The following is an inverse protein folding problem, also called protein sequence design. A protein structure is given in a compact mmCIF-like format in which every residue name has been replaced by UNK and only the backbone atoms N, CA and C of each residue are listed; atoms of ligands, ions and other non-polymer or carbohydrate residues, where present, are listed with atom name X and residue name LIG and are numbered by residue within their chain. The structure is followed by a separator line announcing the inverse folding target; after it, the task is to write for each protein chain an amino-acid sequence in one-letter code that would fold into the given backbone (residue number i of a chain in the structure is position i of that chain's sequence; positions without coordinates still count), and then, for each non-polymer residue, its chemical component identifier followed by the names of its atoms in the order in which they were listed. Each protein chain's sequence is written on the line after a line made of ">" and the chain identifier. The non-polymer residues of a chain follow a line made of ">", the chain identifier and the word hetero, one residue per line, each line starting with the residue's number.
data_IF_745861443108
#
_entry.id   IF_745861443108
#
_cell.length_a   1.000
_cell.length_b   1.000
_cell.length_c   1.000
_cell.angle_alpha   90.00
_cell.angle_beta   90.00
_cell.angle_gamma   90.00
#
_symmetry.space_group_name_H-M   'P 1'
#
loop_
_entity.id
_entity.type
_entity.pdbx_description
1 polymer ?
#
# COMPACT_ATOMS: atom_id res chain seq x y z
N UNK A 1 9.25 -7.77 10.41
CA UNK A 1 9.38 -7.14 9.23
C UNK A 1 8.63 -8.10 8.56
N UNK A 2 8.12 -7.98 7.13
CA UNK A 2 7.76 -9.01 5.91
C UNK A 2 9.07 -10.00 5.53
N UNK A 3 9.95 -10.34 6.22
CA UNK A 3 11.68 -10.39 5.66
C UNK A 3 11.25 -9.97 4.21
N UNK A 4 11.28 -8.78 3.74
CA UNK A 4 11.35 -8.26 2.38
C UNK A 4 12.71 -8.75 1.83
N UNK A 5 13.39 -8.63 2.26
CA UNK A 5 15.11 -9.20 1.63
C UNK A 5 14.96 -10.67 1.25
N UNK A 6 14.38 -11.37 1.82
CA UNK A 6 14.21 -12.85 1.39
C UNK A 6 12.91 -13.34 -0.01
N UNK A 7 11.85 -12.36 0.14
CA UNK A 7 10.46 -12.65 -0.71
C UNK A 7 10.82 -11.70 -1.95
N UNK A 8 11.77 -10.52 -2.14
CA UNK A 8 12.35 -9.61 -3.20
C UNK A 8 12.96 -10.40 -3.74
N UNK A 9 12.41 -10.93 -5.10
CA UNK A 9 13.17 -11.92 -5.83
C UNK A 9 13.16 -11.72 -7.63
N UNK A 10 14.16 -11.36 -7.96
CA UNK A 10 13.96 -11.57 -9.51
C UNK A 10 13.26 -12.31 -9.97
N UNK A 11 14.00 -13.60 -9.88
CA UNK A 11 13.71 -15.23 -10.72
C UNK A 11 12.47 -15.87 -10.36
N UNK A 12 12.47 -15.72 -8.87
CA UNK A 12 11.33 -17.19 -8.00
C UNK A 12 10.21 -15.56 -7.88
N UNK A 13 10.22 -14.62 -8.02
CA UNK A 13 9.39 -13.41 -7.67
C UNK A 13 8.14 -13.90 -8.75
N UNK A 14 7.01 -14.11 -8.20
CA UNK A 14 5.58 -14.21 -9.18
C UNK A 14 4.86 -13.09 -9.42
N UNK A 15 5.22 -12.16 -8.81
CA UNK A 15 3.87 -11.18 -8.07
C UNK A 15 4.70 -9.66 -8.07
N UNK A 16 4.50 -8.76 -9.21
CA UNK A 16 4.66 -7.15 -8.67
C UNK A 16 4.24 -6.57 -8.05
N UNK A 17 4.44 -5.32 -6.85
CA UNK A 17 3.97 -4.62 -6.24
C UNK A 17 4.26 -3.20 -6.18
N UNK A 18 2.92 -2.88 -5.91
CA UNK A 18 3.10 -1.01 -5.63
C UNK A 18 4.34 -0.69 -4.33
N UNK A 19 5.63 0.07 -3.95
CA UNK A 19 6.22 -0.20 -3.01
C UNK A 19 7.15 1.20 -2.56
N UNK A 20 7.82 1.48 -1.83
CA UNK A 20 7.52 3.44 -1.09
C UNK A 20 8.57 3.77 -2.65
N UNK A 21 9.26 3.25 -3.23
CA UNK A 21 10.02 3.91 -4.74
C UNK A 21 9.11 4.15 -5.52
N UNK A 22 7.85 3.49 -6.17
CA UNK A 22 6.97 3.41 -6.90
C UNK A 22 6.77 4.85 -7.11
N UNK A 23 6.16 5.47 -6.44
CA UNK A 23 5.65 7.20 -6.28
C UNK A 23 7.18 7.88 -7.31
N UNK A 24 8.37 7.49 -7.26
CA UNK A 24 9.46 8.34 -7.69
C UNK A 24 10.00 7.90 -8.61
N UNK A 25 10.06 6.66 -8.45
CA UNK A 25 10.93 6.20 -10.49
C UNK A 25 9.44 5.04 -11.17
N UNK A 26 8.78 4.64 -10.66
CA UNK A 26 7.55 3.68 -11.10
C UNK A 26 8.31 2.56 -11.37
N UNK A 27 9.08 2.24 -10.47
CA UNK A 27 9.69 0.74 -9.98
C UNK A 27 8.56 -0.12 -8.96
N UNK A 28 8.09 -1.07 -9.50
CA UNK A 28 7.84 -2.02 -8.51
C UNK A 28 9.00 -3.02 -8.04
N UNK A 29 8.48 -3.62 -6.94
CA UNK A 29 9.02 -4.88 -6.42
C UNK A 29 8.38 -6.15 -6.68
N UNK A 30 9.08 -6.86 -7.26
CA UNK A 30 9.04 -8.30 -7.59
C UNK A 30 9.09 -9.28 -6.30
N UNK A 31 8.09 -10.14 -5.93
CA UNK A 31 8.03 -10.26 -4.84
C UNK A 31 7.63 -12.10 -5.08
N UNK A 32 7.82 -13.06 -4.40
CA UNK A 32 7.96 -14.74 -3.94
C UNK A 32 6.31 -14.32 -3.39
N UNK A 33 5.02 -14.89 -3.97
CA UNK A 33 3.84 -14.54 -3.29
C UNK A 33 2.93 -15.84 -3.36
N UNK A 34 3.24 -16.73 -2.16
CA UNK A 34 3.08 -17.88 -2.04
C UNK A 34 1.28 -18.07 -1.55
N UNK A 35 0.37 -16.84 -1.52
CA UNK A 35 -0.87 -16.40 -1.02
C UNK A 35 -1.53 -17.94 -1.03
N UNK A 36 -1.60 -18.19 -2.32
CA UNK A 36 -2.61 -19.72 -2.37
C UNK A 36 -1.69 -20.81 -2.93
N UNK A 37 -0.80 -20.97 -2.37
CA UNK A 37 0.92 -22.34 -2.83
C UNK A 37 1.16 -22.80 -1.70
N UNK A 38 1.65 -23.79 -1.70
CA UNK A 38 2.94 -24.05 -0.80
C UNK A 38 3.96 -23.54 -0.66
N UNK A 39 4.74 -24.20 0.24
CA UNK A 39 6.17 -23.21 0.14
C UNK A 39 7.24 -23.73 -0.91
N UNK A 40 8.19 -23.80 -0.96
CA UNK A 40 9.18 -23.53 -2.42
C UNK A 40 10.26 -23.97 -1.92
N UNK A 41 11.08 -24.74 -2.22
CA UNK A 41 12.60 -25.22 -1.65
C UNK A 41 13.49 -24.33 -0.95
N UNK A 42 12.96 -23.50 -1.72
CA UNK A 42 14.21 -21.87 -1.84
C UNK A 42 14.06 -21.16 -0.17
N UNK A 43 12.63 -21.12 -0.27
CA UNK A 43 12.29 -20.91 1.37
C UNK A 43 12.60 -21.41 2.61
N UNK A 44 13.11 -22.71 2.86
CA UNK A 44 13.34 -24.15 3.23
C UNK A 44 14.38 -23.36 4.45
N UNK A 45 15.34 -22.68 3.92
CA UNK A 45 16.87 -22.86 5.18
C UNK A 45 16.38 -21.78 6.03
N UNK A 46 15.24 -20.80 5.68
CA UNK A 46 14.94 -19.36 6.64
C UNK A 46 13.75 -19.74 7.36
N UNK A 47 12.95 -20.97 7.25
CA UNK A 47 11.85 -21.84 7.77
C UNK A 47 11.80 -20.88 9.50
N UNK A 48 12.97 -21.46 9.97
CA UNK A 48 12.58 -21.04 11.64
C UNK A 48 12.52 -19.39 11.56
N UNK A 49 13.46 -18.88 10.75
CA UNK A 49 13.01 -17.31 11.12
C UNK A 49 12.03 -16.63 10.14
N UNK A 50 10.89 -17.27 9.46
CA UNK A 50 9.72 -17.11 8.87
C UNK A 50 9.23 -17.32 9.90
N UNK A 51 8.92 -18.17 10.51
CA UNK A 51 7.93 -18.91 11.73
C UNK A 51 8.23 -17.55 12.79
N UNK A 52 9.36 -17.05 13.31
CA UNK A 52 9.36 -16.00 14.18
C UNK A 52 9.23 -14.35 14.13
N UNK A 53 8.60 -14.62 13.04
CA UNK A 53 8.54 -13.19 12.47
C UNK A 53 6.90 -12.77 12.97
N UNK A 54 7.22 -11.49 13.25
CA UNK A 54 5.82 -10.86 14.12
C UNK A 54 4.52 -10.23 13.70
N UNK A 55 4.86 -9.70 11.92
CA UNK A 55 3.80 -9.10 11.18
C UNK A 55 2.58 -9.43 11.12
N UNK A 56 2.20 -11.39 11.52
CA UNK A 56 1.13 -11.50 11.36
C UNK A 56 1.07 -13.12 12.58
N UNK A 57 0.37 -13.80 12.81
CA UNK A 57 0.54 -15.52 13.28
C UNK A 57 0.77 -16.05 12.40
N UNK A 58 2.31 -16.38 12.31
CA UNK A 58 2.40 -17.99 11.72
C UNK A 58 2.53 -19.43 12.09
N UNK A 59 2.18 -20.08 11.59
CA UNK A 59 2.68 -21.62 11.91
C UNK A 59 3.16 -22.60 11.03
N UNK A 60 2.93 -24.26 10.94
CA UNK A 60 3.46 -24.62 10.22
C UNK A 60 2.15 -24.68 9.03
N UNK A 61 1.40 -24.30 8.56
CA UNK A 61 -0.13 -24.45 7.63
C UNK A 61 0.42 -22.59 6.77
N UNK A 62 1.74 -21.82 7.19
CA UNK A 62 1.13 -20.53 6.83
C UNK A 62 2.55 -19.72 6.61
N UNK A 63 3.81 -20.57 7.36
CA UNK A 63 5.03 -19.60 7.54
C UNK A 63 6.17 -19.36 6.51
N UNK A 64 5.39 -19.77 5.01
CA UNK A 64 6.11 -19.35 4.03
C UNK A 64 5.47 -18.31 3.42
N UNK A 65 4.17 -17.83 3.78
CA UNK A 65 3.68 -16.26 3.28
C UNK A 65 4.44 -15.30 3.65
N UNK A 66 4.70 -14.42 2.39
CA UNK A 66 5.46 -13.39 3.07
C UNK A 66 5.25 -12.59 4.13
N UNK A 67 3.78 -11.96 4.40
CA UNK A 67 3.08 -11.30 5.25
C UNK A 67 1.39 -11.41 5.76
N UNK A 68 1.42 -9.78 5.89
CA UNK A 68 -0.51 -9.93 6.07
C UNK A 68 -0.97 -9.32 4.68
N UNK A 69 -1.80 -10.08 4.35
CA UNK A 69 -2.62 -9.82 3.32
C UNK A 69 -2.94 -8.28 2.61
N UNK A 70 -2.68 -7.71 1.82
CA UNK A 70 -3.02 -6.24 1.84
C UNK A 70 -4.67 -6.86 0.79
N UNK A 71 -5.51 -5.21 0.93
CA UNK A 71 -6.73 -5.88 0.51
C UNK A 71 -6.96 -6.07 -1.00
N UNK A 72 -7.24 -7.23 -2.28
CA UNK A 72 -7.25 -7.60 -2.90
C UNK A 72 -8.90 -7.02 -3.24
N UNK A 73 -8.54 -6.23 -4.40
CA UNK A 73 -9.79 -5.71 -5.37
C UNK A 73 -9.27 -5.32 -7.02
N UNK A 74 -10.33 -4.92 -7.74
CA UNK A 74 -10.18 -5.02 -8.71
C UNK A 74 -10.56 -3.32 -9.15
N UNK A 75 -11.27 -2.86 -7.97
CA UNK A 75 -11.98 -1.33 -7.21
C UNK A 75 -10.47 -0.13 -8.25
N UNK A 76 -11.14 0.66 -8.73
CA UNK A 76 -10.14 1.59 -9.07
C UNK A 76 -9.26 2.11 -7.93
N UNK A 77 -8.21 2.95 -7.72
CA UNK A 77 -7.25 3.16 -6.47
C UNK A 77 -6.25 4.53 -6.82
N UNK A 78 -6.09 5.25 -5.63
CA UNK A 78 -4.97 6.24 -5.28
C UNK A 78 -3.97 5.48 -4.52
N UNK A 79 -2.75 5.70 -4.32
CA UNK A 79 -1.57 5.06 -4.00
C UNK A 79 -1.11 6.05 -3.28
N UNK A 80 -0.69 6.22 -1.74
CA UNK A 80 0.06 6.59 -1.15
C UNK A 80 1.17 6.15 -0.07
N UNK A 81 2.40 6.44 -0.11
CA UNK A 81 3.22 6.42 0.96
C UNK A 81 3.23 6.74 2.19
N UNK A 82 2.87 5.53 2.87
CA UNK A 82 2.52 5.82 4.88
C UNK A 82 3.55 7.12 5.14
N UNK A 83 4.82 6.74 4.57
CA UNK A 83 5.86 8.01 5.15
C UNK A 83 7.22 8.64 4.04
N UNK A 84 6.53 9.82 3.85
CA UNK A 84 7.39 10.44 2.69
C UNK A 84 7.53 11.85 2.44
N UNK A 85 8.61 12.55 1.89
CA UNK A 85 9.04 13.67 1.78
C UNK A 85 8.57 14.22 0.34
N UNK A 86 7.82 13.28 -0.53
CA UNK A 86 7.43 13.64 -1.59
C UNK A 86 6.19 14.97 -1.60
N UNK A 87 6.52 15.90 -1.87
CA UNK A 87 5.37 17.35 -1.61
C UNK A 87 4.01 16.81 -2.44
N UNK A 88 4.01 15.93 -3.48
CA UNK A 88 2.87 15.38 -4.13
C UNK A 88 3.06 13.36 -4.35
N UNK A 89 2.17 13.90 -2.58
CA UNK A 89 2.25 12.47 -1.89
C UNK A 89 1.24 10.77 -2.68
N UNK A 90 0.67 11.66 -3.26
CA UNK A 90 -0.56 10.80 -4.32
C UNK A 90 -0.38 10.65 -5.69
N UNK A 91 -0.22 9.44 -5.77
CA UNK A 91 0.08 9.02 -7.14
C UNK A 91 -1.21 7.40 -7.65
N UNK A 92 -1.43 7.57 -8.96
CA UNK A 92 -1.58 6.16 -9.59
C UNK A 92 -0.43 5.65 -9.74
N UNK A 93 -1.07 3.73 -9.95
CA UNK A 93 -0.51 3.17 -10.76
C UNK A 93 -1.19 1.87 -11.26
N UNK A 94 -1.06 1.03 -12.48
CA UNK A 94 -1.74 0.10 -13.01
C UNK A 94 -1.13 -1.50 -12.04
N UNK A 95 -0.18 -1.41 -11.35
CA UNK A 95 -0.23 -2.54 -10.31
C UNK A 95 -0.81 -2.41 -9.07
N UNK A 96 -2.10 -3.75 -9.07
CA UNK A 96 -2.79 -3.91 -8.22
C UNK A 96 -2.46 -4.09 -7.22
N UNK A 97 -1.34 -5.04 -6.59
CA UNK A 97 -0.90 -5.20 -5.66
C UNK A 97 0.26 -4.31 -4.87
N UNK A 98 0.14 -4.26 -3.91
CA UNK A 98 0.94 -3.47 -2.70
C UNK A 98 1.36 -3.56 -1.07
N UNK A 99 2.75 -3.45 -1.41
CA UNK A 99 3.63 -3.30 -0.07
C UNK A 99 2.82 -2.96 1.56
N UNK A 100 3.53 -3.34 2.54
CA UNK A 100 3.16 -2.61 3.57
C UNK A 100 3.63 -1.28 4.03
N UNK A 101 4.17 -0.80 2.69
CA UNK A 101 4.31 1.00 3.04
C UNK A 101 3.45 1.46 2.24
N UNK A 102 2.49 1.19 1.54
CA UNK A 102 1.34 1.79 0.75
C UNK A 102 0.27 2.00 1.77
N UNK A 103 -0.62 2.88 1.38
CA UNK A 103 -2.12 3.11 1.45
C UNK A 103 -2.48 3.09 0.31
N UNK A 104 -3.45 2.39 0.02
CA UNK A 104 -4.51 2.41 -1.26
C UNK A 104 -5.79 3.05 -1.12
N UNK A 105 -6.35 4.25 -1.27
CA UNK A 105 -7.47 4.54 -1.19
C UNK A 105 -8.45 4.24 -2.50
N UNK A 106 -9.50 3.75 -2.24
CA UNK A 106 -10.43 2.85 -2.76
C UNK A 106 -11.77 4.07 -3.03
N UNK A 107 -11.90 5.02 -3.83
CA UNK A 107 -13.07 5.96 -4.24
C UNK A 107 -14.07 5.01 -3.97
N UNK A 108 -15.41 5.32 -3.21
CA UNK A 108 -16.62 4.60 -2.75
C UNK A 108 -17.22 4.34 -4.28
N UNK A 109 -17.33 5.89 -5.01
CA UNK A 109 -17.84 6.13 -6.66
C UNK A 109 -16.48 5.67 -7.82
N UNK A 110 -17.49 3.97 -8.56
CA UNK A 110 -16.26 3.55 -9.07
C UNK A 110 -16.53 4.19 -10.41
N UNK A 111 -16.74 5.06 -10.95
CA UNK A 111 -16.77 5.98 -11.69
C UNK A 111 -16.40 7.46 -11.76
N UNK A 112 -15.70 7.68 -10.79
CA UNK A 112 -14.74 8.84 -10.09
C UNK A 112 -13.27 8.91 -11.35
N UNK A 113 -13.41 9.98 -11.54
CA UNK A 113 -12.19 10.51 -12.00
C UNK A 113 -10.70 11.03 -11.31
N UNK A 114 -10.59 9.48 -11.19
CA UNK A 114 -8.98 9.18 -10.48
C UNK A 114 -7.67 10.18 -10.66
N UNK A 115 -7.61 10.75 -11.71
CA UNK A 115 -6.49 11.37 -12.67
C UNK A 115 -6.84 12.87 -11.32
N UNK A 116 -8.06 13.35 -11.67
CA UNK A 116 -8.73 14.91 -11.08
C UNK A 116 -8.88 14.40 -9.68
N UNK A 117 -9.47 13.40 -8.99
CA UNK A 117 -9.32 13.55 -7.71
C UNK A 117 -7.72 12.93 -6.88
N UNK A 118 -6.70 12.61 -7.72
CA UNK A 118 -5.36 12.15 -6.93
C UNK A 118 -4.65 13.83 -7.00
N UNK A 119 -4.99 14.34 -8.12
CA UNK A 119 -4.47 15.82 -8.00
C UNK A 119 -5.08 16.73 -7.36
N UNK A 120 -6.19 16.59 -6.30
CA UNK A 120 -7.33 17.45 -5.51
C UNK A 120 -6.50 16.99 -4.53
N UNK A 121 -6.28 15.78 -4.22
CA UNK A 121 -5.31 15.06 -2.72
C UNK A 121 -4.10 15.61 -3.09
N UNK A 122 -3.07 15.72 -4.01
CA UNK A 122 -1.96 16.48 -3.75
C UNK A 122 -1.90 17.99 -3.38
N UNK A 123 -3.18 18.69 -3.70
CA UNK A 123 -3.45 20.25 -3.35
C UNK A 123 -3.84 20.61 -1.89
N UNK A 124 -4.08 19.69 -1.03
CA UNK A 124 -4.73 19.79 0.67
C UNK A 124 -3.42 19.82 0.96
N UNK A 125 -3.64 20.65 1.98
CA UNK A 125 -2.47 21.22 2.78
C UNK A 125 -2.28 20.26 4.00
N UNK A 126 -1.98 19.40 4.07
CA UNK A 126 -1.58 17.95 4.84
C UNK A 126 -0.79 18.70 6.21
N UNK A 127 -0.29 19.56 6.26
CA UNK A 127 0.54 20.04 7.42
C UNK A 127 -0.06 20.49 8.05
N UNK A 128 -1.14 21.63 7.73
CA UNK A 128 -2.61 22.58 8.57
C UNK A 128 -3.38 21.28 9.66
N UNK A 129 -3.66 20.00 8.62
CA UNK A 129 -4.20 19.06 8.69
C UNK A 129 -3.56 18.09 9.95
N UNK A 130 -1.97 18.37 10.04
CA UNK A 130 -1.43 17.78 11.27
C UNK A 130 -1.18 16.43 10.44
N UNK A 131 -0.65 16.31 8.98
CA UNK A 131 -0.27 15.06 8.75
C UNK A 131 1.65 14.77 8.29
N UNK A 132 2.20 16.54 8.61
CA UNK A 132 3.15 17.05 8.39
C UNK A 132 4.21 16.47 9.61
N UNK A 133 5.15 15.95 9.93
CA UNK A 133 6.16 15.88 11.01
C UNK A 133 7.57 15.95 10.80
N UNK A 134 8.63 17.17 11.04
CA UNK A 134 9.78 17.34 10.57
C UNK A 134 9.87 16.81 9.29
N UNK A 135 9.29 17.70 8.11
CA UNK A 135 8.95 17.94 6.72
C UNK A 135 9.01 16.61 5.93
N UNK A 136 8.34 15.61 7.20
CA UNK A 136 8.04 14.52 6.57
C UNK A 136 6.11 14.06 6.48
N UNK A 137 5.67 13.32 5.39
CA UNK A 137 4.61 12.95 5.62
C UNK A 137 3.98 12.24 6.55
N UNK A 138 2.74 11.20 7.26
CA UNK A 138 2.72 10.34 8.08
C UNK A 138 1.62 10.16 7.84
N UNK A 139 1.05 9.56 6.74
CA UNK A 139 -0.18 8.77 6.60
C UNK A 139 -0.38 7.21 7.06
N UNK A 140 -1.23 7.24 8.31
CA UNK A 140 -2.13 6.58 8.45
C UNK A 140 -3.57 5.97 8.63
N UNK A 141 -3.93 4.51 8.12
CA UNK A 141 -5.17 4.58 8.00
C UNK A 141 -6.52 4.98 8.42
N UNK A 142 -6.40 5.17 9.74
CA UNK A 142 -7.37 5.78 10.37
C UNK A 142 -7.48 7.40 10.18
N UNK A 143 -6.15 8.00 10.73
CA UNK A 143 -6.49 9.48 10.57
C UNK A 143 -6.34 9.44 9.07
N UNK A 144 -5.89 9.27 8.07
CA UNK A 144 -6.48 9.33 6.79
C UNK A 144 -8.11 9.45 5.90
N UNK A 145 -8.10 8.61 6.74
CA UNK A 145 -9.73 7.86 6.46
C UNK A 145 -10.66 8.83 7.16
N UNK A 146 -10.56 9.48 8.00
CA UNK A 146 -11.49 10.97 8.92
C UNK A 146 -10.90 11.83 8.53
N UNK A 147 -9.73 12.10 7.49
CA UNK A 147 -9.31 13.67 7.33
C UNK A 147 -10.58 14.64 6.66
N UNK A 148 -10.74 15.80 7.13
CA UNK A 148 -11.59 16.50 6.66
C UNK A 148 -10.98 17.31 5.16
N UNK A 149 -11.55 16.75 4.52
CA UNK A 149 -11.35 17.12 3.24
C UNK A 149 -12.01 18.36 2.81
N UNK A 150 -11.93 19.91 1.57
CA UNK A 150 -12.19 20.60 1.07
C UNK A 150 -13.77 20.82 0.46
N UNK A 151 -14.50 21.71 0.52
CA UNK A 151 -15.86 21.54 -0.44
C UNK A 151 -14.93 21.21 -1.94
N UNK A 152 -13.92 21.53 -2.21
CA UNK A 152 -13.61 21.15 -3.49
C UNK A 152 -13.64 19.03 -4.08
N UNK A 153 -14.12 18.36 -3.12
CA UNK A 153 -14.51 17.00 -2.90
C UNK A 153 -15.74 16.74 -3.39
N UNK A 154 -16.74 17.40 -2.95
CA UNK A 154 -18.24 17.24 -2.92
C UNK A 154 -18.99 16.56 -4.13
N UNK A 155 -18.01 16.72 -5.58
CA UNK A 155 -17.95 16.09 -6.56
C UNK A 155 -17.98 14.50 -6.50
N UNK A 156 -17.11 14.41 -5.47
CA UNK A 156 -16.76 13.08 -5.44
C UNK A 156 -17.40 12.35 -3.64
N UNK A 157 -18.53 13.16 -3.57
CA UNK A 157 -18.83 12.35 -2.01
C UNK A 157 -20.61 11.54 -2.84
N UNK A 158 -20.04 10.66 -1.66
CA UNK A 158 -21.44 10.02 -1.96
C UNK A 158 -22.58 10.60 -0.96
N UNK A 159 -24.00 10.35 -1.26
CA UNK A 159 -24.90 10.40 -0.45
C UNK A 159 -24.75 9.69 1.23
N UNK A 160 -23.97 9.06 1.45
CA UNK A 160 -24.05 7.99 2.30
C UNK A 160 -23.61 8.35 3.54
N UNK A 161 -22.24 9.01 3.65
CA UNK A 161 -21.62 9.57 4.69
C UNK A 161 -21.81 10.90 5.37
N UNK A 162 -23.03 11.00 5.94
CA UNK A 162 -23.12 12.52 7.25
C UNK A 162 -23.79 11.17 8.22
#
# INVERSE_FOLDING_TARGET
>A
SGADDIFANAELGNADFVCSKTAQSGELRRMIHLDREGPIAFLEPFRERLLARRVTKFDETNWWKWGRRHHVSDAPRIYVNQKTRNPRPFFLNDCRNYDGSILALFPHRRDADLVRLTDLLNEVDWAELGFVCDGRFLFAQRSLAQALLTEAFAQFATRQLV
#
